data_IF_280650508048
#
_entry.id   IF_280650508048
#
_cell.length_a   1.000
_cell.length_b   1.000
_cell.length_c   1.000
_cell.angle_alpha   90.00
_cell.angle_beta   90.00
_cell.angle_gamma   90.00
#
_symmetry.space_group_name_H-M   'P 1'
#
loop_
_entity.id
_entity.type
_entity.pdbx_description
1 polymer ?
#
# COMPACT_ATOMS: atom_id res chain seq x y z
N UNK A 1 -27.32 8.59 -4.55
CA UNK A 1 -27.15 7.32 -6.02
C UNK A 1 -25.88 7.62 -6.39
N UNK A 2 -24.61 7.45 -5.83
CA UNK A 2 -23.51 7.86 -6.58
C UNK A 2 -22.95 6.55 -6.88
N UNK A 3 -22.54 6.97 -8.53
CA UNK A 3 -22.07 6.16 -9.90
C UNK A 3 -20.40 6.10 -9.67
N UNK A 4 -20.71 4.73 -8.75
CA UNK A 4 -19.26 4.46 -8.29
C UNK A 4 -18.73 3.44 -9.54
N UNK A 5 -17.62 4.16 -10.49
CA UNK A 5 -16.18 3.54 -10.94
C UNK A 5 -15.86 2.57 -10.41
N UNK A 6 -15.04 1.57 -10.12
CA UNK A 6 -13.86 0.54 -9.42
C UNK A 6 -12.74 1.77 -10.01
N UNK A 7 -11.93 1.96 -9.03
CA UNK A 7 -10.97 2.89 -9.71
C UNK A 7 -10.29 1.74 -10.05
N UNK A 8 -9.97 1.83 -11.73
CA UNK A 8 -8.74 1.42 -12.50
C UNK A 8 -7.64 0.99 -11.96
N UNK A 9 -7.04 2.07 -11.32
CA UNK A 9 -5.82 2.61 -10.80
C UNK A 9 -5.08 2.25 -9.30
N UNK A 10 -5.54 1.09 -8.65
CA UNK A 10 -5.40 0.70 -7.73
C UNK A 10 -3.89 -0.42 -7.61
N UNK A 11 -3.10 0.46 -7.38
CA UNK A 11 -1.10 0.21 -7.25
C UNK A 11 -1.41 -1.85 -7.17
N UNK A 12 -1.94 -2.08 -6.11
CA UNK A 12 -1.93 -3.19 -5.32
C UNK A 12 -2.83 -4.25 -6.40
N UNK A 13 -3.87 -4.03 -6.87
CA UNK A 13 -5.30 -4.64 -7.35
C UNK A 13 -4.01 -5.20 -8.63
N UNK A 14 -4.72 -7.03 -8.22
CA UNK A 14 -4.27 -8.01 -8.72
C UNK A 14 -2.27 -8.53 -8.32
N UNK A 15 -1.93 -7.71 -7.40
CA UNK A 15 -0.46 -7.90 -7.11
C UNK A 15 -0.47 -8.99 -6.07
N UNK A 16 0.70 -9.83 -6.28
CA UNK A 16 1.08 -11.04 -5.07
C UNK A 16 2.31 -11.06 -4.93
N UNK A 17 3.19 -11.55 -3.57
CA UNK A 17 3.98 -12.09 -3.49
C UNK A 17 4.66 -13.02 -4.24
N UNK A 18 3.70 -14.17 -4.76
CA UNK A 18 4.11 -15.39 -5.43
C UNK A 18 4.61 -14.50 -6.75
N UNK A 19 3.71 -13.50 -7.55
CA UNK A 19 4.46 -13.11 -8.85
C UNK A 19 5.14 -12.18 -8.95
N UNK A 20 5.57 -11.35 -7.94
CA UNK A 20 6.99 -10.66 -7.60
C UNK A 20 8.02 -11.46 -7.48
N UNK A 21 8.36 -12.65 -6.72
CA UNK A 21 9.02 -13.79 -6.29
C UNK A 21 9.28 -14.47 -7.88
N UNK A 22 8.58 -14.72 -8.60
CA UNK A 22 8.35 -15.69 -9.83
C UNK A 22 9.55 -14.77 -10.93
N UNK A 23 8.93 -13.44 -11.20
CA UNK A 23 9.30 -12.39 -11.75
C UNK A 23 10.74 -12.02 -11.70
N UNK A 24 11.18 -12.00 -10.72
CA UNK A 24 12.68 -11.59 -9.80
C UNK A 24 13.16 -12.98 -10.34
N UNK A 25 12.93 -14.20 -10.09
CA UNK A 25 13.46 -15.59 -10.62
C UNK A 25 13.49 -15.97 -11.88
N UNK A 26 12.48 -15.31 -13.01
CA UNK A 26 12.72 -15.15 -14.37
C UNK A 26 13.50 -14.63 -14.79
N UNK A 27 14.01 -13.21 -14.24
CA UNK A 27 15.08 -12.51 -14.58
C UNK A 27 16.67 -12.28 -14.18
N UNK A 28 16.55 -12.81 -13.03
CA UNK A 28 17.67 -13.89 -12.47
C UNK A 28 18.12 -14.87 -13.48
N UNK A 29 17.44 -15.49 -13.70
CA UNK A 29 17.96 -16.61 -14.80
C UNK A 29 17.89 -16.71 -16.04
N UNK A 30 17.56 -15.38 -16.54
CA UNK A 30 16.93 -15.15 -17.97
C UNK A 30 18.43 -14.47 -18.36
N UNK A 31 19.21 -15.81 -19.28
CA UNK A 31 19.88 -15.02 -20.48
C UNK A 31 19.68 -14.37 -21.77
N UNK A 32 18.70 -13.85 -22.06
CA UNK A 32 17.88 -13.48 -23.10
C UNK A 32 16.81 -12.18 -22.65
N UNK A 33 17.62 -11.03 -22.77
CA UNK A 33 16.29 -9.81 -22.03
C UNK A 33 15.53 -9.56 -22.50
N UNK A 34 15.30 -10.06 -23.78
CA UNK A 34 13.99 -9.31 -24.44
C UNK A 34 12.49 -9.49 -23.77
N UNK A 35 12.14 -8.59 -24.03
CA UNK A 35 10.81 -8.19 -23.40
C UNK A 35 9.50 -9.36 -23.37
N UNK A 36 9.30 -9.74 -24.38
CA UNK A 36 8.68 -11.11 -24.90
C UNK A 36 9.26 -12.20 -24.47
N UNK A 37 10.70 -12.64 -24.19
CA UNK A 37 10.77 -13.50 -23.64
C UNK A 37 10.57 -13.74 -22.23
N UNK A 38 11.18 -12.79 -21.85
CA UNK A 38 10.53 -12.85 -20.25
C UNK A 38 9.53 -12.75 -19.85
N UNK A 39 8.44 -12.46 -20.86
CA UNK A 39 7.07 -12.18 -20.28
C UNK A 39 6.21 -13.57 -21.05
N UNK A 40 6.97 -14.29 -21.85
CA UNK A 40 6.63 -15.72 -22.17
C UNK A 40 6.83 -16.84 -20.92
N UNK A 41 8.24 -16.82 -20.33
CA UNK A 41 9.00 -17.06 -19.25
C UNK A 41 8.11 -17.12 -18.28
N UNK A 42 7.97 -15.71 -17.79
CA UNK A 42 6.71 -15.47 -16.72
C UNK A 42 5.64 -16.08 -16.02
N UNK A 43 4.71 -16.05 -17.52
CA UNK A 43 3.45 -16.85 -18.14
C UNK A 43 3.22 -18.49 -18.11
N UNK A 44 4.71 -18.74 -18.21
CA UNK A 44 4.85 -20.51 -17.41
C UNK A 44 4.38 -20.84 -15.71
N UNK A 45 4.43 -19.65 -15.21
CA UNK A 45 4.09 -19.76 -13.49
C UNK A 45 3.17 -18.72 -12.95
N UNK A 46 3.05 -17.55 -13.50
CA UNK A 46 2.34 -16.48 -12.63
C UNK A 46 1.51 -15.91 -14.09
N UNK A 47 1.22 -15.14 -13.18
CA UNK A 47 -0.12 -14.19 -13.58
C UNK A 47 0.01 -12.79 -13.85
N UNK A 48 -0.68 -11.34 -14.41
CA UNK A 48 -0.54 -10.50 -14.22
C UNK A 48 0.90 -9.67 -14.35
N UNK A 49 1.48 -9.83 -15.59
CA UNK A 49 3.36 -9.72 -15.86
C UNK A 49 2.93 -8.36 -15.84
N UNK A 50 1.78 -7.56 -16.37
CA UNK A 50 2.04 -6.07 -16.61
C UNK A 50 1.86 -5.57 -15.37
N UNK A 51 0.90 -5.66 -14.55
CA UNK A 51 1.08 -5.05 -13.15
C UNK A 51 2.27 -5.08 -12.02
N UNK A 52 2.95 -6.65 -12.00
CA UNK A 52 4.17 -7.08 -11.14
C UNK A 52 5.63 -6.47 -12.06
N UNK A 53 5.69 -6.14 -13.12
CA UNK A 53 6.58 -5.66 -14.16
C UNK A 53 6.42 -3.96 -13.66
N UNK A 54 5.49 -3.33 -13.29
CA UNK A 54 5.43 -1.89 -13.02
C UNK A 54 5.72 -1.94 -11.51
N UNK A 55 5.18 -3.07 -10.71
CA UNK A 55 5.75 -2.50 -9.00
C UNK A 55 7.16 -2.95 -9.37
N UNK A 56 7.69 -3.90 -10.01
CA UNK A 56 9.26 -4.19 -9.89
C UNK A 56 10.11 -2.40 -10.59
N UNK A 57 9.54 -1.95 -11.70
CA UNK A 57 10.09 -0.91 -11.98
C UNK A 57 10.04 0.17 -10.93
N UNK A 58 9.03 0.28 -10.23
CA UNK A 58 9.06 1.83 -9.20
C UNK A 58 9.70 0.86 -7.95
N UNK A 59 10.13 0.09 -7.60
CA UNK A 59 10.47 -0.43 -6.55
C UNK A 59 12.24 -0.69 -6.54
N UNK A 60 12.39 -1.50 -8.04
CA UNK A 60 13.63 -1.40 -7.94
C UNK A 60 14.48 -1.41 -9.50
N UNK A 61 14.34 -0.52 -9.89
CA UNK A 61 14.09 0.14 -10.85
C UNK A 61 14.32 -0.62 -12.48
N UNK A 62 13.94 -1.71 -12.90
CA UNK A 62 13.88 -2.80 -13.22
C UNK A 62 12.70 -1.83 -14.48
N UNK A 63 13.16 -1.84 -15.80
CA UNK A 63 12.86 -0.90 -17.13
C UNK A 63 13.04 -1.51 -18.13
N UNK A 64 12.44 -0.64 -19.10
CA UNK A 64 12.55 -1.51 -20.92
C UNK A 64 13.55 -0.33 -21.27
N UNK A 65 14.55 -1.00 -22.19
CA UNK A 65 15.60 -0.68 -22.36
C UNK A 65 15.56 -0.35 -24.17
N UNK A 66 16.48 -0.20 -24.72
CA UNK A 66 16.75 -0.02 -25.97
C UNK A 66 16.47 -1.32 -26.80
N UNK A 67 15.73 -1.59 -28.06
CA UNK A 67 15.41 -2.54 -28.77
C UNK A 67 14.07 -3.47 -27.99
N UNK A 68 13.67 -2.91 -26.77
CA UNK A 68 12.64 -3.85 -26.67
C UNK A 68 13.17 -4.83 -25.54
N UNK A 69 14.17 -4.74 -24.82
CA UNK A 69 14.73 -5.52 -23.84
C UNK A 69 14.34 -4.96 -22.42
N UNK A 70 14.65 -6.03 -21.35
CA UNK A 70 14.70 -5.43 -19.50
C UNK A 70 15.73 -5.27 -19.13
N UNK A 71 16.37 -4.11 -18.70
CA UNK A 71 17.42 -3.72 -17.86
C UNK A 71 17.39 -3.63 -16.92
N UNK A 72 18.05 -4.53 -15.87
CA UNK A 72 18.22 -4.67 -14.21
C UNK A 72 19.06 -4.93 -13.66
N UNK A 73 19.10 -4.63 -12.82
CA UNK A 73 20.56 -4.85 -11.65
C UNK A 73 19.82 -5.54 -10.40
N UNK A 74 19.74 -7.09 -10.38
CA UNK A 74 19.42 -8.20 -8.97
C UNK A 74 20.75 -8.18 -8.21
N UNK A 75 20.50 -7.93 -6.87
CA UNK A 75 21.41 -8.54 -6.32
C UNK A 75 21.55 -10.37 -6.58
N UNK A 76 22.77 -11.05 -5.49
CA UNK A 76 22.51 -12.39 -5.38
C UNK A 76 21.25 -12.39 -4.09
N UNK A 77 20.83 -13.17 -4.16
CA UNK A 77 19.67 -13.83 -2.90
C UNK A 77 19.54 -14.91 -2.98
N UNK A 78 20.11 -15.37 -1.73
CA UNK A 78 20.08 -16.96 -1.61
C UNK A 78 18.88 -17.79 -1.05
N UNK A 79 17.88 -16.98 -0.65
CA UNK A 79 16.88 -17.24 0.12
C UNK A 79 15.17 -16.38 -0.30
N UNK A 80 14.30 -16.77 0.15
CA UNK A 80 12.81 -16.04 0.26
C UNK A 80 12.99 -14.84 0.99
N UNK A 81 13.80 -15.03 2.59
CA UNK A 81 13.39 -13.93 3.31
C UNK A 81 14.64 -13.30 2.57
N UNK A 82 15.89 -13.22 2.46
CA UNK A 82 16.59 -12.16 1.96
C UNK A 82 15.91 -11.43 1.00
N UNK A 83 15.32 -12.37 -0.14
CA UNK A 83 14.60 -11.54 -1.04
C UNK A 83 13.49 -10.49 -0.74
N UNK A 84 12.78 -10.83 0.51
CA UNK A 84 11.49 -9.97 0.89
C UNK A 84 12.43 -8.81 1.41
N UNK A 85 13.63 -8.67 2.29
CA UNK A 85 14.34 -8.08 2.90
C UNK A 85 14.98 -7.10 2.05
N UNK A 86 15.20 -7.29 1.12
CA UNK A 86 15.51 -6.47 -0.20
C UNK A 86 14.67 -5.80 -0.99
N UNK A 87 13.39 -6.52 -1.11
CA UNK A 87 12.22 -5.29 -1.89
C UNK A 87 11.48 -4.76 -0.44
N UNK A 88 11.98 -4.84 0.51
CA UNK A 88 11.36 -3.73 1.74
C UNK A 88 12.38 -2.98 1.38
N UNK A 89 13.44 -2.86 1.43
CA UNK A 89 14.09 -1.70 2.12
C UNK A 89 14.30 -0.86 0.33
N UNK A 90 14.29 -1.89 -0.73
CA UNK A 90 13.87 -0.67 -1.96
C UNK A 90 12.79 0.07 -1.76
N UNK A 91 11.61 -0.33 -1.55
CA UNK A 91 10.11 -0.15 -1.69
C UNK A 91 10.14 0.98 -0.31
N UNK A 92 10.60 0.87 0.65
CA UNK A 92 10.66 2.07 1.41
C UNK A 92 12.05 3.19 0.99
N UNK A 93 12.97 2.61 0.78
CA UNK A 93 14.22 3.59 0.53
C UNK A 93 14.55 4.68 -0.15
N UNK A 94 12.87 4.57 -1.21
CA UNK A 94 13.07 5.28 -2.14
C UNK A 94 11.45 5.84 -2.38
N UNK A 95 11.14 7.38 -2.70
CA UNK A 95 9.87 7.61 -2.73
C UNK A 95 8.99 7.02 -4.09
N UNK A 96 7.95 6.12 -3.70
CA UNK A 96 7.04 5.63 -4.97
C UNK A 96 5.70 5.45 -4.75
N UNK A 97 4.71 5.83 -5.72
CA UNK A 97 3.84 5.17 -5.90
C UNK A 97 2.86 4.03 -4.56
N UNK A 98 3.88 3.37 -4.64
CA UNK A 98 3.16 1.87 -3.50
C UNK A 98 3.83 2.39 -1.90
N UNK A 99 5.13 3.09 -1.76
CA UNK A 99 5.58 3.69 -0.92
C UNK A 99 4.81 4.41 0.23
N UNK A 100 3.81 4.88 -0.64
CA UNK A 100 2.91 6.00 -0.06
C UNK A 100 1.33 5.44 -0.09
N UNK A 101 1.11 4.57 -0.85
CA UNK A 101 0.10 4.00 -0.32
C UNK A 101 -0.13 3.38 1.16
N UNK A 102 1.22 2.23 1.10
CA UNK A 102 1.16 1.54 2.03
C UNK A 102 1.46 2.47 3.28
N UNK A 103 1.93 3.73 3.09
CA UNK A 103 2.08 4.49 4.79
C UNK A 103 0.39 4.88 5.20
N UNK A 104 -0.64 5.64 3.72
CA UNK A 104 -1.04 5.25 3.82
C UNK A 104 -2.55 4.28 4.54
N UNK A 105 -2.18 3.52 4.37
CA UNK A 105 -3.05 2.25 4.78
C UNK A 105 -2.64 1.59 6.24
N UNK A 106 -0.85 2.12 6.72
CA UNK A 106 -0.81 2.32 7.99
C UNK A 106 -1.39 3.03 8.87
N UNK A 107 -1.63 4.43 8.69
CA UNK A 107 -1.95 5.51 9.37
C UNK A 107 -3.46 5.31 9.88
N UNK A 108 -4.50 3.95 9.35
CA UNK A 108 -5.40 3.83 10.00
C UNK A 108 -5.35 2.96 11.06
N UNK A 109 -4.43 2.40 11.51
CA UNK A 109 -3.83 1.73 12.57
C UNK A 109 -3.28 2.93 13.77
N UNK A 110 -4.32 1.85 14.86
CA UNK A 110 -4.60 2.74 16.25
C UNK A 110 -3.93 2.00 17.33
N UNK A 111 -2.92 2.59 18.38
CA UNK A 111 -2.12 1.99 19.13
C UNK A 111 -3.38 0.93 20.23
N UNK A 112 -3.78 -0.11 20.42
CA UNK A 112 -3.99 -0.72 21.34
C UNK A 112 -3.41 -1.57 22.25
N UNK A 113 -3.23 -1.45 23.56
CA UNK A 113 -2.22 -2.45 24.24
C UNK A 113 -0.87 -2.65 24.22
N UNK A 114 -0.10 -1.38 23.17
CA UNK A 114 1.21 -1.15 23.05
C UNK A 114 1.15 -1.74 21.28
N UNK A 115 0.16 -2.28 20.69
CA UNK A 115 0.13 -2.72 19.46
C UNK A 115 -0.45 -1.57 18.54
N UNK A 116 0.14 -1.77 17.36
CA UNK A 116 -0.80 -0.76 16.00
C UNK A 116 -1.51 -1.96 15.84
N UNK A 117 -2.92 -1.63 15.80
CA UNK A 117 -4.12 -2.68 15.54
C UNK A 117 -5.29 -1.63 14.66
N UNK A 118 -5.88 -2.37 13.70
CA UNK A 118 -6.57 -2.16 12.85
C UNK A 118 -7.88 -2.85 12.30
N UNK A 119 -8.83 -2.47 13.03
CA UNK A 119 -10.10 -3.02 12.82
C UNK A 119 -11.00 -2.35 11.33
N UNK A 120 -11.07 -3.83 9.93
CA UNK A 120 -11.71 -2.64 8.77
C UNK A 120 -13.66 -3.16 9.33
N UNK A 121 -14.02 -1.69 9.15
CA UNK A 121 -15.35 -2.22 8.97
C UNK A 121 -16.07 -2.66 7.71
N UNK A 122 -16.70 -4.03 7.71
CA UNK A 122 -17.24 -4.85 6.59
C UNK A 122 -17.40 -3.49 5.17
N UNK A 123 -17.67 -2.54 5.27
CA UNK A 123 -17.84 -1.49 4.21
C UNK A 123 -16.60 -1.11 3.20
N UNK A 124 -15.37 -1.08 4.42
CA UNK A 124 -14.27 -0.62 4.12
C UNK A 124 -13.56 -2.28 3.54
N UNK A 125 -13.56 -3.51 4.23
CA UNK A 125 -12.37 -4.60 3.98
C UNK A 125 -12.15 -5.03 2.47
N UNK A 126 -13.24 -4.81 1.92
CA UNK A 126 -12.94 -5.39 0.04
C UNK A 126 -11.93 -4.31 -0.40
N UNK A 127 -12.50 -2.83 -0.32
CA UNK A 127 -11.33 -2.24 -0.75
C UNK A 127 -9.54 -1.97 -0.23
N UNK A 128 -9.86 -2.52 0.82
CA UNK A 128 -8.23 -2.52 1.48
C UNK A 128 -7.69 -4.05 1.64
N UNK A 129 -8.45 -4.59 0.57
CA UNK A 129 -8.42 -6.31 0.47
C UNK A 129 -6.54 -6.59 -0.13
N UNK A 130 -6.64 -6.05 -1.31
CA UNK A 130 -5.48 -6.09 -1.96
C UNK A 130 -4.11 -5.60 -1.43
N UNK A 131 -4.03 -4.39 -1.01
CA UNK A 131 -2.97 -4.12 0.02
C UNK A 131 -2.70 -4.79 1.21
N UNK A 132 -3.98 -4.91 1.78
CA UNK A 132 -3.68 -5.68 2.95
C UNK A 132 -3.24 -7.12 3.02
N UNK A 133 -3.82 -7.79 2.14
CA UNK A 133 -3.29 -9.38 1.47
C UNK A 133 -1.59 -8.99 1.08
N UNK A 134 -1.36 -8.56 0.16
CA UNK A 134 0.14 -7.44 -0.02
C UNK A 134 0.86 -7.64 1.06
N UNK A 135 0.58 -7.19 2.37
CA UNK A 135 1.28 -6.76 3.19
C UNK A 135 1.31 -8.12 4.32
N UNK A 136 0.48 -8.83 4.24
CA UNK A 136 0.28 -9.95 5.07
C UNK A 136 1.40 -11.29 4.68
N UNK A 137 1.55 -11.14 3.14
CA UNK A 137 2.64 -12.22 2.17
C UNK A 137 3.99 -11.27 2.68
N UNK A 138 3.82 -10.55 2.61
CA UNK A 138 5.46 -9.45 2.87
C UNK A 138 5.78 -9.63 4.51
N UNK A 139 5.00 -9.81 5.41
CA UNK A 139 4.84 -10.46 6.53
C UNK A 139 4.92 -9.27 7.60
N UNK A 140 4.49 -8.11 6.58
CA UNK A 140 4.26 -6.70 7.49
C UNK A 140 3.15 -6.95 8.72
N UNK A 141 1.86 -7.09 7.60
CA UNK A 141 1.22 -7.44 8.95
C UNK A 141 0.52 -8.57 8.93
N UNK A 142 0.04 -8.91 10.37
CA UNK A 142 -0.24 -10.40 11.01
C UNK A 142 -2.53 -9.92 10.96
N UNK A 143 -3.00 -11.10 10.79
CA UNK A 143 -4.04 -10.75 10.86
C UNK A 143 -4.84 -11.76 12.38
N UNK A 144 -5.24 -11.48 12.98
CA UNK A 144 -5.54 -11.99 14.34
C UNK A 144 -7.18 -12.42 14.40
N UNK A 145 -7.40 -14.23 13.80
CA UNK A 145 -8.92 -14.22 14.00
C UNK A 145 -9.78 -14.28 15.66
N UNK A 146 -9.12 -14.06 16.56
CA UNK A 146 -10.07 -14.39 17.89
C UNK A 146 -10.77 -12.93 17.97
N UNK A 147 -9.68 -11.40 17.85
CA UNK A 147 -10.34 -10.38 17.63
C UNK A 147 -10.62 -9.59 16.41
N UNK A 148 -10.96 -10.56 15.16
CA UNK A 148 -10.91 -9.80 13.77
C UNK A 148 -10.29 -8.61 13.66
N UNK A 149 -8.81 -8.61 13.98
CA UNK A 149 -7.95 -7.35 13.97
C UNK A 149 -6.78 -7.79 13.00
N UNK A 150 -6.15 -6.84 12.51
CA UNK A 150 -5.14 -6.52 11.84
C UNK A 150 -3.86 -5.87 12.49
N UNK A 151 -2.76 -6.36 12.79
CA UNK A 151 -1.39 -5.64 13.30
C UNK A 151 -0.63 -5.78 13.00
N UNK A 152 0.08 -4.83 13.04
CA UNK A 152 1.68 -4.13 12.30
C UNK A 152 2.71 -5.59 13.21
N UNK A 153 3.78 -6.41 12.39
CA UNK A 153 4.46 -7.40 12.86
C UNK A 153 5.45 -6.37 13.96
N UNK A 154 6.06 -6.69 15.14
CA UNK A 154 7.24 -5.91 15.73
C UNK A 154 8.67 -6.54 15.21
N UNK A 155 8.86 -6.89 14.02
CA UNK A 155 9.76 -6.42 13.33
C UNK A 155 9.68 -5.52 12.47
N UNK A 156 8.79 -5.11 12.18
CA UNK A 156 8.14 -3.99 10.89
C UNK A 156 7.61 -2.86 11.68
N UNK A 157 7.73 -2.51 13.38
CA UNK A 157 7.02 -1.41 13.56
C UNK A 157 7.71 -0.07 13.54
N UNK A 158 8.73 0.01 12.92
CA UNK A 158 9.37 1.09 12.05
C UNK A 158 8.61 1.77 11.24
N UNK A 159 8.39 0.95 10.20
CA UNK A 159 7.65 1.45 9.22
C UNK A 159 5.85 2.16 9.73
N UNK A 160 5.24 1.65 10.55
CA UNK A 160 4.37 2.23 10.94
C UNK A 160 4.58 3.64 12.00
N UNK A 161 6.30 3.89 12.47
CA UNK A 161 6.16 4.84 13.10
C UNK A 161 6.52 6.03 11.82
N UNK A 162 7.66 5.64 10.77
CA UNK A 162 7.98 6.05 9.95
C UNK A 162 6.42 6.90 8.82
N UNK A 163 5.26 5.95 8.89
CA UNK A 163 3.85 6.44 8.25
C UNK A 163 3.63 7.43 8.79
N UNK A 164 3.82 7.42 10.29
CA UNK A 164 2.60 8.40 11.42
C UNK A 164 3.82 9.86 11.95
N UNK A 165 4.89 9.79 11.03
CA UNK A 165 5.54 10.72 11.39
C UNK A 165 5.50 12.07 10.47
N UNK A 166 5.35 13.54 11.21
CA UNK A 166 4.65 14.46 10.50
C UNK A 166 5.72 14.86 9.07
N UNK A 167 6.56 14.01 9.44
CA UNK A 167 7.74 14.79 8.51
C UNK A 167 7.49 14.06 7.04
N UNK A 168 7.18 13.10 6.94
CA UNK A 168 6.73 11.70 6.34
C UNK A 168 5.27 12.01 5.26
N UNK A 169 4.42 12.96 6.08
CA UNK A 169 3.06 13.54 5.29
C UNK A 169 3.32 14.06 3.92
N UNK A 170 3.66 13.13 2.98
CA UNK A 170 2.84 13.77 1.71
C UNK A 170 1.35 13.73 1.54
N UNK A 171 0.95 14.71 2.41
CA UNK A 171 -0.59 15.14 1.85
C UNK A 171 -0.76 15.26 0.23
N UNK A 172 -1.76 13.94 0.06
CA UNK A 172 -2.20 14.35 -1.43
C UNK A 172 -3.25 15.65 -1.72
N UNK A 173 -3.14 16.67 -2.77
CA UNK A 173 -4.37 17.56 -2.55
C UNK A 173 -5.40 16.88 -2.26
N UNK A 174 -6.16 15.84 -2.52
CA UNK A 174 -7.31 15.09 -2.31
C UNK A 174 -7.45 14.60 -0.42
N UNK A 175 -6.67 14.62 -0.05
CA UNK A 175 -6.48 13.75 1.08
C UNK A 175 -6.54 15.28 1.63
N UNK A 176 -5.83 16.92 1.33
CA UNK A 176 -5.88 17.35 2.18
C UNK A 176 -7.24 18.19 2.27
N UNK A 177 -7.95 18.31 0.73
CA UNK A 177 -9.23 18.61 0.29
C UNK A 177 -10.30 17.66 1.57
N UNK A 178 -10.27 16.54 1.41
CA UNK A 178 -11.13 15.74 2.10
C UNK A 178 -10.87 15.93 3.95
N UNK A 179 -9.67 16.17 4.77
CA UNK A 179 -9.31 16.66 5.32
C UNK A 179 -9.73 17.95 5.90
N UNK A 180 -9.80 18.91 5.22
CA UNK A 180 -10.34 20.65 5.17
C UNK A 180 -12.04 20.53 5.22
N UNK A 181 -12.44 19.28 4.03
CA UNK A 181 -14.09 19.09 4.23
C UNK A 181 -14.57 18.99 5.78
N UNK A 182 -13.98 18.03 6.32
CA UNK A 182 -14.37 17.59 7.40
C UNK A 182 -13.58 17.97 8.76
N UNK A 183 -12.83 19.26 8.86
CA UNK A 183 -12.60 20.07 9.64
C UNK A 183 -14.02 21.03 9.62
N UNK A 184 -14.69 21.56 8.56
CA UNK A 184 -15.46 22.59 8.07
C UNK A 184 -16.71 22.41 8.13
N UNK A 185 -17.14 20.92 8.21
CA UNK A 185 -18.12 19.94 8.82
C UNK A 185 -18.20 19.90 10.37
N UNK A 186 -17.15 19.87 10.73
CA UNK A 186 -16.80 19.66 12.62
C UNK A 186 -17.49 21.32 13.08
N UNK A 187 -16.64 22.46 11.82
CA UNK A 187 -17.01 23.81 12.64
C UNK A 187 -18.28 24.23 12.47
N UNK A 188 -19.04 23.71 10.84
CA UNK A 188 -20.46 24.17 11.25
C UNK A 188 -21.61 23.36 12.50
N UNK A 189 -21.20 22.01 12.86
CA UNK A 189 -22.04 21.39 13.50
C UNK A 189 -21.63 21.90 15.06
N UNK A 190 -20.43 22.54 15.20
CA UNK A 190 -20.14 23.25 16.60
C UNK A 190 -20.72 24.78 16.13
N UNK A 191 -20.73 25.42 15.54
CA UNK A 191 -21.78 26.67 15.22
C UNK A 191 -23.25 26.32 15.29
N UNK A 192 -23.67 25.02 14.80
CA UNK A 192 -25.08 24.90 14.93
C UNK A 192 -25.30 24.66 16.92
N UNK A 193 -24.51 24.03 17.37
CA UNK A 193 -24.82 23.64 18.76
C UNK A 193 -24.53 24.79 19.67
N UNK A 194 -23.41 25.45 19.12
CA UNK A 194 -23.80 27.18 19.88
C UNK A 194 -25.03 27.92 19.25
N UNK A 195 -25.29 27.72 18.73
CA UNK A 195 -26.43 28.90 18.39
C UNK A 195 -28.08 28.12 18.52
N UNK A 196 -27.93 26.84 18.60
CA UNK A 196 -29.14 25.71 19.45
C UNK A 196 -28.95 26.28 20.66
N UNK A 197 -27.92 26.45 21.64
CA UNK A 197 -27.50 26.97 22.62
C UNK A 197 -28.06 27.92 23.38
N UNK A 198 -27.56 29.22 22.04
CA UNK A 198 -27.87 30.35 21.84
C UNK A 198 -29.31 30.81 21.99
N UNK A 199 -30.06 29.92 20.77
CA UNK A 199 -31.77 30.20 21.31
C UNK A 199 -32.18 29.47 22.63
N UNK A 200 -31.62 28.33 22.94
CA UNK A 200 -32.40 28.32 24.35
C UNK A 200 -31.96 29.08 25.43
N UNK A 201 -30.71 29.28 25.32
CA UNK A 201 -30.39 30.55 26.64
C UNK A 201 -31.13 31.60 26.53
N UNK A 202 -31.29 32.78 25.02
CA UNK A 202 -32.10 34.03 24.99
C UNK A 202 -33.12 33.75 24.99
N UNK A 203 -33.95 32.66 25.40
CA UNK A 203 -35.48 32.20 25.22
C UNK A 203 -36.13 32.75 24.13
N UNK A 204 -37.04 31.53 23.12
CA UNK A 204 -38.39 31.97 23.31
C UNK A 204 -39.29 31.65 24.19
#
# INVERSE_FOLDING_TARGET
MTDYSPNRNEPFSGLKWNQVSVLLAVLADARYTRADHIERLYHEAAQNFEKTFAFLAAVVGVRKGEGDTIEFKLPTLRNEDETRSWILDNLFGSPNVYRRDIFNHLQVFRIVEGEPRHHPRESTRHYESHIRNFLIELRILEYNSDGDYYKVTPKHIGFYADANDIGTRVLSPSSRASLQAKKESLGAAAEELILNYERERVGQ
#
